data_IF_648227873814
#
_entry.id   IF_648227873814
#
_cell.length_a   1.000
_cell.length_b   1.000
_cell.length_c   1.000
_cell.angle_alpha   90.00
_cell.angle_beta   90.00
_cell.angle_gamma   90.00
#
_symmetry.space_group_name_H-M   'P 1'
#
loop_
_entity.id
_entity.type
_entity.pdbx_description
1 polymer ?
#
# COMPACT_ATOMS: atom_id res chain seq x y z
N UNK A 1 18.00 -4.31 10.91
CA UNK A 1 17.09 -4.44 9.86
C UNK A 1 17.03 -3.57 8.64
N UNK A 2 16.48 -3.86 7.34
CA UNK A 2 17.20 -3.67 6.17
C UNK A 2 15.91 -2.62 5.66
N UNK A 3 15.88 -1.23 5.60
CA UNK A 3 15.07 -1.11 4.93
C UNK A 3 14.26 -1.49 3.45
N UNK A 4 14.94 -1.94 2.77
CA UNK A 4 15.03 -2.41 1.18
C UNK A 4 13.87 -3.96 1.75
N UNK A 5 14.41 -4.81 2.43
CA UNK A 5 13.47 -6.06 3.29
C UNK A 5 12.45 -5.23 3.63
N UNK A 6 11.60 -4.51 4.30
CA UNK A 6 10.63 -3.75 4.63
C UNK A 6 10.16 -3.16 3.08
N UNK A 7 10.04 -2.50 2.81
CA UNK A 7 9.43 -1.98 1.43
C UNK A 7 9.15 -3.39 0.76
N UNK A 8 9.88 -4.28 -0.19
CA UNK A 8 9.79 -5.00 -0.51
C UNK A 8 8.04 -6.20 0.21
N UNK A 9 8.64 -6.27 1.27
CA UNK A 9 7.84 -6.99 2.17
C UNK A 9 5.90 -6.10 1.78
N UNK A 10 6.39 -4.73 2.30
CA UNK A 10 5.06 -4.25 2.34
C UNK A 10 4.79 -3.92 1.05
N UNK A 11 5.13 -4.16 -0.19
CA UNK A 11 5.14 -4.43 -1.57
C UNK A 11 3.90 -5.94 -1.55
N UNK A 12 4.57 -6.28 -1.18
CA UNK A 12 4.08 -8.10 -1.50
C UNK A 12 2.56 -8.02 -0.28
N UNK A 13 2.46 -7.87 0.37
CA UNK A 13 1.51 -7.61 1.61
C UNK A 13 0.33 -6.09 0.98
N UNK A 14 1.17 -5.19 0.70
CA UNK A 14 -0.44 -3.94 0.25
C UNK A 14 -0.77 -4.21 -1.11
N UNK A 15 0.29 -4.35 -2.57
CA UNK A 15 0.15 -4.92 -4.00
C UNK A 15 -0.06 -6.39 -4.10
N UNK A 16 0.40 -7.19 -3.72
CA UNK A 16 1.30 -8.33 -4.50
C UNK A 16 0.22 -9.83 -4.13
N UNK A 17 0.20 -9.80 -3.01
CA UNK A 17 -0.58 -11.42 -2.33
C UNK A 17 -1.90 -11.84 -3.38
N UNK A 18 -2.71 -11.27 -3.77
CA UNK A 18 -3.75 -12.09 -4.60
C UNK A 18 -3.24 -11.89 -6.19
N UNK A 19 -2.09 -11.06 -6.63
CA UNK A 19 -2.40 -10.97 -7.82
C UNK A 19 -1.05 -12.02 -7.84
N UNK A 20 -0.31 -12.80 -6.98
CA UNK A 20 0.42 -13.66 -7.34
C UNK A 20 -0.31 -15.28 -6.58
N UNK A 21 -1.40 -15.00 -6.69
CA UNK A 21 -2.35 -16.30 -5.82
C UNK A 21 -2.83 -16.57 -7.14
N UNK A 22 -3.76 -15.19 -8.25
CA UNK A 22 -4.94 -15.33 -9.04
C UNK A 22 -4.30 -14.28 -9.92
N UNK A 23 -3.47 -13.86 -10.17
CA UNK A 23 -3.44 -12.73 -11.82
C UNK A 23 -4.25 -11.59 -10.78
N UNK A 24 -4.10 -10.86 -12.09
CA UNK A 24 -5.07 -9.19 -12.05
C UNK A 24 -6.26 -8.96 -12.02
N UNK A 25 -6.83 -10.52 -12.06
CA UNK A 25 -8.27 -10.02 -11.98
C UNK A 25 -8.57 -10.54 -9.94
N UNK A 26 -7.88 -11.28 -9.56
CA UNK A 26 -7.98 -11.84 -8.06
C UNK A 26 -7.64 -10.82 -7.41
N UNK A 27 -5.81 -10.20 -7.48
CA UNK A 27 -5.23 -9.67 -7.03
C UNK A 27 -5.71 -8.27 -6.62
N UNK A 28 -5.80 -7.98 -5.57
CA UNK A 28 -6.32 -6.88 -5.19
C UNK A 28 -4.82 -5.61 -5.31
N UNK A 29 -4.30 -5.73 -5.97
CA UNK A 29 -3.49 -4.38 -6.36
C UNK A 29 -3.66 -3.07 -7.09
N UNK A 30 -4.88 -3.18 -7.23
CA UNK A 30 -6.16 -1.59 -7.36
C UNK A 30 -6.26 -1.04 -5.64
N UNK A 31 -6.99 -1.74 -5.17
CA UNK A 31 -7.13 -1.36 -3.60
C UNK A 31 -6.03 -1.55 -2.87
N UNK A 32 -5.41 -2.36 -2.89
CA UNK A 32 -3.98 -2.56 -2.15
C UNK A 32 -3.19 -1.13 -2.18
N UNK A 33 -2.90 -1.10 -3.34
CA UNK A 33 -2.11 0.41 -3.92
C UNK A 33 -2.80 1.74 -3.65
N UNK A 34 -4.21 1.36 -3.85
CA UNK A 34 -4.74 2.98 -3.28
C UNK A 34 -4.81 3.26 -1.94
N UNK A 35 -4.83 2.16 -0.96
CA UNK A 35 -4.62 2.20 0.62
C UNK A 35 -3.18 2.73 0.81
N UNK A 36 -2.14 2.16 0.48
CA UNK A 36 -1.33 2.34 0.34
C UNK A 36 -0.42 3.81 0.08
N UNK A 37 -0.86 4.29 -0.77
CA UNK A 37 -0.89 5.45 -1.71
C UNK A 37 -1.72 6.27 -0.04
N UNK A 38 -2.79 6.53 -0.41
CA UNK A 38 -3.52 7.00 0.86
C UNK A 38 -2.86 6.75 2.43
N UNK A 39 -2.12 5.89 2.29
CA UNK A 39 -1.23 5.65 4.19
C UNK A 39 0.08 6.89 4.04
N UNK A 40 0.35 6.58 2.72
CA UNK A 40 1.62 7.44 2.14
C UNK A 40 1.51 9.24 2.47
N UNK A 41 0.26 9.08 2.07
CA UNK A 41 -0.25 10.79 1.56
C UNK A 41 -0.83 11.22 3.38
N UNK A 42 -1.49 10.22 4.03
CA UNK A 42 -1.92 10.75 5.56
C UNK A 42 -0.51 10.69 6.47
N UNK A 43 0.53 9.91 6.20
CA UNK A 43 1.81 9.75 6.97
C UNK A 43 2.52 11.41 6.96
N UNK A 44 2.82 11.46 5.66
CA UNK A 44 3.32 13.06 4.80
C UNK A 44 2.20 14.21 5.71
N UNK A 45 0.99 13.86 6.17
CA UNK A 45 0.34 15.18 6.71
C UNK A 45 -0.68 15.52 6.09
N UNK A 46 -1.22 14.92 4.51
CA UNK A 46 -1.74 15.39 3.70
C UNK A 46 -3.45 15.02 3.74
N UNK A 47 -3.62 14.46 4.65
CA UNK A 47 -4.68 14.20 5.10
C UNK A 47 -5.46 14.51 6.38
N UNK A 48 -4.73 14.77 7.04
CA UNK A 48 -5.33 15.81 8.42
C UNK A 48 -6.01 16.65 8.29
N UNK A 49 -7.24 17.33 8.83
CA UNK A 49 -8.42 17.77 9.00
C UNK A 49 -7.78 18.87 9.27
N UNK A 50 -8.14 20.03 8.43
CA UNK A 50 -8.14 21.16 8.62
C UNK A 50 -8.52 21.95 9.93
N UNK A 51 -7.80 22.35 11.09
CA UNK A 51 -8.13 22.89 12.16
C UNK A 51 -8.93 24.22 12.10
N UNK A 52 -9.74 24.41 12.61
CA UNK A 52 -10.90 25.53 12.22
C UNK A 52 -10.91 25.78 14.05
#
# INVERSE_FOLDING_TARGET
>A
MNPLLLILILLLLFGGGGFYFGGPAVGGGGVGLILLILLIVYLMGGLRSPRS
#
